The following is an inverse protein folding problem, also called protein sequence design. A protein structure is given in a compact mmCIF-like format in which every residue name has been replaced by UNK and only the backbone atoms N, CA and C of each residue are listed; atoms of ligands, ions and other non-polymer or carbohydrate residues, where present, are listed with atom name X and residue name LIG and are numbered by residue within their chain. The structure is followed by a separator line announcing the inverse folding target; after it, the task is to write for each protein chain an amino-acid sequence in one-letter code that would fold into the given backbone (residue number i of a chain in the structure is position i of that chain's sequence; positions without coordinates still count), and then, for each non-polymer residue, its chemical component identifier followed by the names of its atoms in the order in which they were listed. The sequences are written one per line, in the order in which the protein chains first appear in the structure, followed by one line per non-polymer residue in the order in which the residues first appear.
data_IF_730192333018
#
_entry.id   IF_730192333018
#
_cell.length_a   1.000
_cell.length_b   1.000
_cell.length_c   1.000
_cell.angle_alpha   90.00
_cell.angle_beta   90.00
_cell.angle_gamma   90.00
#
_symmetry.space_group_name_H-M   'P 1'
#
loop_
_entity.id
_entity.type
_entity.pdbx_description
1 polymer ?
#
# COMPACT_ATOMS: atom_id res chain seq x y z
N UNK A 1 -14.73 -62.45 -71.78
CA UNK A 1 -13.14 -62.72 -71.23
C UNK A 1 -13.19 -63.03 -69.84
N UNK A 2 -12.75 -64.15 -69.51
CA UNK A 2 -11.96 -65.04 -68.43
C UNK A 2 -11.48 -63.73 -67.09
N UNK A 3 -11.72 -63.53 -65.78
CA UNK A 3 -11.52 -62.40 -64.90
C UNK A 3 -10.02 -62.37 -64.46
N UNK A 4 -9.39 -63.66 -64.80
CA UNK A 4 -7.71 -64.05 -64.52
C UNK A 4 -7.01 -63.05 -65.27
N UNK A 5 -7.50 -62.95 -67.07
CA UNK A 5 -7.29 -62.50 -68.19
C UNK A 5 -7.12 -61.11 -67.77
N UNK A 6 -8.67 -60.62 -67.29
CA UNK A 6 -8.85 -59.10 -67.29
C UNK A 6 -8.04 -58.52 -65.98
N UNK A 7 -7.46 -58.97 -64.54
CA UNK A 7 -6.82 -58.89 -63.86
C UNK A 7 -5.14 -58.79 -64.18
N UNK A 8 -5.01 -59.37 -65.04
CA UNK A 8 -3.13 -59.51 -65.87
C UNK A 8 -3.33 -58.10 -66.89
N UNK A 9 -4.47 -57.90 -67.10
CA UNK A 9 -4.01 -56.63 -68.71
C UNK A 9 -3.89 -55.62 -67.77
N UNK A 10 -4.85 -55.48 -66.51
CA UNK A 10 -5.05 -54.01 -66.12
C UNK A 10 -4.52 -54.23 -64.70
N UNK A 11 -3.17 -54.74 -64.58
CA UNK A 11 -1.95 -54.93 -63.48
C UNK A 11 -3.15 -54.96 -62.13
N UNK A 12 -4.36 -55.42 -61.54
CA UNK A 12 -4.82 -55.50 -60.69
C UNK A 12 -5.12 -56.96 -60.06
N UNK A 13 -5.22 -57.49 -58.47
CA UNK A 13 -5.39 -58.84 -58.51
C UNK A 13 -7.29 -59.41 -58.63
N UNK A 14 -7.21 -60.53 -58.45
CA UNK A 14 -8.74 -61.06 -58.41
C UNK A 14 -9.40 -60.79 -57.24
N UNK A 15 -8.78 -60.52 -56.05
CA UNK A 15 -9.49 -60.32 -54.76
C UNK A 15 -9.97 -58.66 -54.76
N UNK A 16 -9.16 -57.80 -55.52
CA UNK A 16 -9.68 -56.38 -55.84
C UNK A 16 -10.50 -56.41 -57.10
N UNK A 17 -10.44 -57.70 -57.96
CA UNK A 17 -11.76 -57.19 -58.43
C UNK A 17 -13.26 -57.71 -57.92
N UNK A 18 -13.27 -58.62 -57.24
CA UNK A 18 -14.74 -59.17 -56.48
C UNK A 18 -14.87 -58.04 -55.43
N UNK A 19 -13.79 -56.97 -54.86
CA UNK A 19 -13.70 -55.95 -53.69
C UNK A 19 -14.74 -54.89 -54.49
N UNK A 20 -13.97 -54.58 -55.89
CA UNK A 20 -14.51 -53.94 -56.34
C UNK A 20 -15.93 -53.99 -57.18
N UNK A 21 -15.67 -55.00 -57.55
CA UNK A 21 -17.48 -54.94 -58.08
C UNK A 21 -18.42 -55.85 -57.08
N UNK A 22 -18.41 -56.31 -55.98
CA UNK A 22 -19.12 -55.99 -54.77
C UNK A 22 -19.55 -53.94 -54.45
N UNK A 23 -18.45 -53.67 -54.60
CA UNK A 23 -18.73 -51.89 -53.79
C UNK A 23 -19.36 -51.10 -55.40
N UNK A 24 -18.50 -51.58 -56.39
CA UNK A 24 -19.59 -50.67 -57.64
C UNK A 24 -20.16 -51.49 -58.74
N UNK A 25 -20.37 -52.76 -58.77
CA UNK A 25 -21.47 -53.66 -59.56
C UNK A 25 -22.94 -52.82 -59.51
N UNK A 26 -23.33 -52.61 -61.21
CA UNK A 26 -24.45 -52.07 -61.60
C UNK A 26 -24.67 -50.83 -61.13
N UNK A 27 -23.10 -50.08 -60.95
CA UNK A 27 -23.08 -48.67 -61.37
C UNK A 27 -22.45 -48.00 -62.48
N UNK A 28 -22.81 -46.97 -63.06
CA UNK A 28 -22.38 -46.28 -63.64
C UNK A 28 -20.88 -45.66 -63.57
N UNK A 29 -20.25 -45.50 -64.47
CA UNK A 29 -18.85 -44.68 -63.89
C UNK A 29 -18.85 -43.37 -63.18
N UNK A 30 -19.58 -42.43 -63.70
CA UNK A 30 -20.07 -41.17 -62.90
C UNK A 30 -20.83 -41.73 -61.46
N UNK A 31 -21.65 -42.33 -61.27
CA UNK A 31 -21.97 -42.77 -60.00
C UNK A 31 -21.21 -43.54 -59.09
N UNK A 32 -19.99 -43.91 -59.46
CA UNK A 32 -18.93 -44.62 -59.07
C UNK A 32 -17.74 -43.31 -57.99
N UNK A 33 -18.09 -42.69 -59.23
CA UNK A 33 -17.19 -41.76 -59.02
C UNK A 33 -17.79 -40.57 -57.69
N UNK A 34 -19.35 -40.74 -57.90
CA UNK A 34 -19.84 -39.56 -56.71
C UNK A 34 -20.29 -40.15 -55.97
N UNK A 35 -20.32 -41.23 -55.69
CA UNK A 35 -20.23 -42.45 -54.37
C UNK A 35 -18.93 -41.97 -53.69
N UNK A 36 -17.78 -42.15 -54.04
CA UNK A 36 -16.46 -42.11 -53.41
C UNK A 36 -16.02 -40.26 -53.37
N UNK A 37 -16.54 -39.85 -54.10
CA UNK A 37 -16.28 -38.31 -53.67
C UNK A 37 -17.19 -38.03 -51.82
N UNK A 38 -18.37 -38.78 -52.25
CA UNK A 38 -19.40 -39.09 -51.05
C UNK A 38 -18.61 -38.97 -49.84
N UNK A 39 -18.12 -40.22 -49.94
CA UNK A 39 -17.36 -41.16 -49.10
C UNK A 39 -16.22 -40.26 -48.37
N UNK A 40 -15.65 -40.19 -49.46
CA UNK A 40 -14.63 -38.55 -48.66
C UNK A 40 -15.14 -37.60 -47.89
N UNK A 41 -15.82 -36.74 -48.55
CA UNK A 41 -16.84 -35.82 -48.08
C UNK A 41 -17.12 -36.62 -46.72
N UNK A 42 -18.21 -37.41 -46.28
CA UNK A 42 -17.99 -37.96 -44.93
C UNK A 42 -17.39 -38.39 -44.09
N UNK A 43 -16.46 -38.93 -44.71
CA UNK A 43 -15.23 -38.94 -43.93
C UNK A 43 -14.01 -37.43 -43.46
N UNK A 44 -14.69 -36.29 -43.87
CA UNK A 44 -14.39 -35.30 -43.79
C UNK A 44 -15.42 -34.99 -42.52
N UNK A 45 -16.69 -34.79 -42.80
CA UNK A 45 -17.47 -33.91 -42.13
C UNK A 45 -17.68 -35.04 -40.70
N UNK A 46 -17.37 -36.33 -40.55
CA UNK A 46 -17.04 -36.66 -39.46
C UNK A 46 -15.70 -36.65 -38.38
N UNK A 47 -14.73 -36.32 -39.56
CA UNK A 47 -13.50 -35.82 -38.51
C UNK A 47 -13.95 -33.98 -38.44
N UNK A 48 -14.64 -33.24 -38.68
CA UNK A 48 -14.42 -32.64 -38.42
C UNK A 48 -15.67 -32.28 -37.32
N UNK A 49 -16.76 -33.10 -37.52
CA UNK A 49 -17.61 -33.06 -36.24
C UNK A 49 -17.46 -33.74 -35.00
N UNK A 50 -16.14 -34.79 -34.83
CA UNK A 50 -15.29 -34.88 -33.59
C UNK A 50 -14.82 -34.26 -33.25
N UNK A 51 -13.87 -33.45 -34.12
CA UNK A 51 -13.47 -32.04 -33.58
C UNK A 51 -14.17 -31.00 -33.06
N UNK A 52 -15.39 -30.29 -33.16
CA UNK A 52 -15.81 -30.08 -32.52
C UNK A 52 -16.63 -30.29 -31.87
N UNK A 53 -17.32 -31.73 -31.46
CA UNK A 53 -17.92 -32.35 -29.84
C UNK A 53 -16.76 -32.00 -29.22
N UNK A 54 -15.41 -32.57 -29.32
CA UNK A 54 -14.18 -32.46 -28.28
C UNK A 54 -13.76 -30.82 -27.41
N UNK A 55 -14.07 -29.97 -29.10
CA UNK A 55 -13.84 -28.69 -28.37
C UNK A 55 -15.12 -27.79 -27.51
N UNK A 56 -16.53 -28.38 -27.97
CA UNK A 56 -17.34 -28.03 -27.15
C UNK A 56 -17.44 -28.15 -25.39
N UNK A 57 -16.96 -29.70 -25.70
CA UNK A 57 -16.41 -30.24 -24.13
C UNK A 57 -15.34 -29.52 -23.27
N UNK A 58 -14.58 -29.36 -23.91
CA UNK A 58 -13.08 -28.14 -23.48
C UNK A 58 -14.12 -26.98 -22.97
N UNK A 59 -14.69 -25.91 -23.98
CA UNK A 59 -15.02 -24.96 -23.71
C UNK A 59 -16.38 -25.10 -22.73
N UNK A 60 -16.97 -26.13 -22.32
CA UNK A 60 -18.23 -26.37 -21.32
C UNK A 60 -17.22 -26.55 -19.83
N UNK A 61 -16.19 -26.88 -19.89
CA UNK A 61 -15.38 -27.50 -18.52
C UNK A 61 -14.64 -26.37 -18.41
N UNK A 62 -14.47 -25.49 -19.36
CA UNK A 62 -13.73 -23.75 -18.73
C UNK A 62 -14.71 -22.44 -18.50
N UNK A 63 -16.24 -23.02 -18.21
CA UNK A 63 -17.02 -21.93 -18.44
C UNK A 63 -17.33 -21.72 -17.00
N UNK A 64 -17.29 -22.96 -16.03
CA UNK A 64 -17.99 -22.58 -14.33
C UNK A 64 -16.13 -22.03 -13.93
N UNK A 65 -15.19 -21.93 -14.37
CA UNK A 65 -13.58 -21.36 -14.21
C UNK A 65 -13.51 -20.07 -14.45
N UNK A 66 -13.25 -19.49 -13.37
CA UNK A 66 -12.84 -17.67 -13.13
C UNK A 66 -11.25 -17.58 -14.32
N UNK A 67 -11.39 -17.45 -15.34
CA UNK A 67 -9.98 -17.64 -16.18
C UNK A 67 -9.89 -15.89 -16.32
N UNK A 68 -9.81 -15.45 -15.40
CA UNK A 68 -9.87 -13.79 -15.48
C UNK A 68 -7.82 -13.54 -16.26
N UNK A 69 -6.92 -14.42 -15.38
CA UNK A 69 -5.89 -14.07 -16.01
C UNK A 69 -4.77 -14.91 -16.81
N UNK A 70 -3.93 -14.60 -17.80
CA UNK A 70 -3.11 -15.19 -18.19
C UNK A 70 -2.10 -16.58 -17.60
N UNK A 71 -1.78 -16.66 -16.32
CA UNK A 71 -1.42 -18.00 -15.38
C UNK A 71 -2.42 -18.70 -15.25
N UNK A 72 -3.95 -18.28 -15.13
CA UNK A 72 -5.21 -19.07 -14.84
C UNK A 72 -5.44 -20.26 -16.32
N UNK A 73 -5.26 -19.20 -16.88
CA UNK A 73 -5.85 -19.96 -19.09
C UNK A 73 -4.59 -20.87 -19.13
N UNK A 74 -3.37 -20.32 -18.94
CA UNK A 74 -2.23 -21.44 -19.33
C UNK A 74 -2.19 -22.95 -18.38
N UNK A 75 -2.68 -22.65 -16.93
CA UNK A 75 -3.09 -23.72 -15.98
C UNK A 75 -3.94 -24.52 -16.01
N UNK A 76 -5.05 -24.03 -17.41
CA UNK A 76 -6.27 -24.90 -17.84
C UNK A 76 -5.55 -25.76 -19.15
N UNK A 77 -5.29 -24.69 -20.22
CA UNK A 77 -4.76 -25.76 -20.96
C UNK A 77 -3.63 -27.16 -20.85
N UNK A 78 -2.72 -26.42 -19.82
CA UNK A 78 -1.88 -27.79 -19.20
C UNK A 78 -2.45 -29.05 -19.33
N UNK A 79 -3.20 -28.49 -17.97
CA UNK A 79 -4.12 -29.63 -17.57
C UNK A 79 -5.11 -30.26 -18.54
N UNK A 80 -5.36 -29.66 -19.28
CA UNK A 80 -6.22 -30.64 -20.42
C UNK A 80 -5.33 -31.32 -21.57
N UNK A 81 -4.17 -30.91 -21.38
CA UNK A 81 -3.46 -31.46 -22.45
C UNK A 81 -2.17 -33.05 -21.56
N UNK A 82 -2.61 -32.59 -20.75
CA UNK A 82 -2.03 -33.96 -19.38
C UNK A 82 -3.39 -34.55 -19.37
N UNK A 83 -4.62 -34.43 -19.52
CA UNK A 83 -5.76 -35.26 -19.67
C UNK A 83 -5.53 -35.94 -21.40
N UNK A 84 -4.96 -35.79 -22.45
CA UNK A 84 -5.09 -36.61 -23.21
C UNK A 84 -5.54 -35.33 -24.26
N UNK A 85 -5.45 -34.05 -24.40
CA UNK A 85 -6.52 -32.78 -25.59
C UNK A 85 -5.19 -32.57 -26.28
N UNK A 86 -5.75 -32.57 -27.92
CA UNK A 86 -3.97 -32.00 -28.60
C UNK A 86 -4.16 -30.72 -27.82
N UNK A 87 -2.93 -29.54 -27.95
CA UNK A 87 -2.17 -28.66 -27.98
C UNK A 87 -3.22 -27.74 -28.32
N UNK A 88 -3.14 -27.87 -30.19
CA UNK A 88 -4.17 -27.16 -30.84
C UNK A 88 -5.74 -26.78 -30.58
N UNK A 89 -6.40 -28.38 -29.99
CA UNK A 89 -7.39 -27.87 -29.75
C UNK A 89 -7.98 -27.16 -28.03
N UNK A 90 -6.64 -27.56 -27.67
CA UNK A 90 -6.95 -26.89 -26.19
C UNK A 90 -6.98 -25.16 -26.73
N UNK A 91 -5.99 -25.18 -27.20
CA UNK A 91 -5.55 -23.43 -27.23
C UNK A 91 -6.49 -23.00 -27.95
N UNK A 92 -7.01 -23.68 -29.14
CA UNK A 92 -8.36 -23.09 -29.59
C UNK A 92 -9.69 -22.77 -28.83
N UNK A 93 -9.40 -23.58 -27.94
CA UNK A 93 -10.75 -23.70 -27.13
C UNK A 93 -10.92 -22.06 -25.81
N UNK A 94 -9.74 -21.54 -25.57
CA UNK A 94 -9.45 -20.73 -25.00
C UNK A 94 -9.21 -19.40 -25.71
N UNK A 95 -8.38 -19.43 -26.85
CA UNK A 95 -8.61 -18.15 -27.71
C UNK A 95 -6.64 -17.94 -27.46
N UNK A 96 -6.02 -19.05 -27.49
CA UNK A 96 -4.64 -18.25 -26.89
C UNK A 96 -3.36 -19.20 -27.76
N UNK A 97 -2.85 -18.22 -27.79
CA UNK A 97 -1.52 -18.53 -28.84
C UNK A 97 -0.43 -19.70 -28.62
N UNK A 98 0.20 -20.92 -29.02
CA UNK A 98 1.01 -21.25 -28.74
C UNK A 98 2.54 -20.37 -28.10
N UNK A 99 2.68 -19.41 -28.19
CA UNK A 99 3.54 -18.44 -27.69
C UNK A 99 3.30 -17.85 -26.24
N UNK A 100 1.88 -17.27 -26.01
CA UNK A 100 1.47 -17.55 -25.18
C UNK A 100 1.15 -18.46 -23.94
N UNK A 101 1.09 -19.55 -24.46
CA UNK A 101 1.60 -21.37 -23.76
C UNK A 101 2.79 -21.01 -23.14
N UNK A 102 3.92 -21.11 -23.58
CA UNK A 102 4.72 -21.30 -23.21
C UNK A 102 5.99 -19.69 -23.04
N UNK A 103 5.55 -18.55 -23.17
CA UNK A 103 5.48 -17.80 -22.25
C UNK A 103 5.73 -18.07 -20.45
N UNK A 104 7.25 -17.98 -20.21
CA UNK A 104 7.77 -18.23 -18.64
C UNK A 104 8.10 -16.60 -18.22
N UNK A 105 7.12 -16.63 -16.81
CA UNK A 105 7.20 -15.84 -15.66
C UNK A 105 8.58 -14.97 -16.31
N UNK A 106 8.80 -14.01 -15.91
CA UNK A 106 10.02 -13.24 -16.12
C UNK A 106 10.29 -13.21 -14.11
N UNK A 107 11.58 -13.42 -13.78
CA UNK A 107 11.78 -13.03 -12.30
C UNK A 107 11.26 -11.70 -11.43
N UNK A 108 11.00 -11.99 -10.79
CA UNK A 108 10.42 -10.67 -10.12
C UNK A 108 11.55 -10.07 -9.62
N UNK A 109 11.48 -8.56 -10.10
CA UNK A 109 12.19 -7.68 -10.09
C UNK A 109 12.30 -6.81 -8.67
N UNK A 110 10.74 -7.54 -8.10
CA UNK A 110 9.88 -6.80 -6.66
C UNK A 110 10.84 -7.30 -5.65
N UNK A 111 11.73 -8.46 -5.32
CA UNK A 111 11.98 -9.30 -4.37
C UNK A 111 12.07 -8.24 -3.26
N UNK A 112 13.80 -7.69 -3.61
CA UNK A 112 13.93 -6.83 -2.32
C UNK A 112 13.53 -5.54 -2.09
N UNK A 113 12.30 -5.12 -3.48
CA UNK A 113 11.85 -3.78 -2.65
C UNK A 113 10.52 -4.30 -2.47
N UNK A 114 10.14 -5.62 -2.00
CA UNK A 114 8.99 -6.34 -1.10
C UNK A 114 9.56 -6.48 -0.22
N UNK A 115 10.27 -7.17 0.37
CA UNK A 115 11.01 -6.95 1.34
C UNK A 115 11.16 -6.03 2.33
N UNK A 116 12.32 -5.13 1.85
CA UNK A 116 12.20 -3.91 2.07
C UNK A 116 10.97 -2.77 2.45
N UNK A 117 9.85 -2.83 2.12
CA UNK A 117 8.51 -2.40 1.91
C UNK A 117 7.78 -3.16 3.33
N UNK A 118 7.61 -4.70 3.42
CA UNK A 118 7.62 -5.38 4.48
C UNK A 118 8.51 -4.98 6.05
N UNK A 119 9.82 -4.73 5.65
CA UNK A 119 10.76 -4.50 7.18
C UNK A 119 10.26 -3.11 7.96
N UNK A 120 10.08 -1.90 6.79
CA UNK A 120 9.27 -1.06 6.77
C UNK A 120 8.09 -0.69 7.94
N UNK A 121 7.18 -1.66 6.89
CA UNK A 121 5.55 -1.96 7.72
C UNK A 121 5.48 -2.62 8.94
N UNK A 122 6.51 -3.29 9.41
CA UNK A 122 6.88 -4.07 10.66
C UNK A 122 7.39 -3.32 11.74
N UNK A 123 8.51 -2.47 11.17
CA UNK A 123 9.26 -1.62 12.12
C UNK A 123 8.12 -0.36 12.55
N UNK A 124 7.67 -0.09 11.33
CA UNK A 124 6.11 1.22 11.73
C UNK A 124 4.67 1.07 11.20
N UNK A 125 4.27 0.27 12.39
CA UNK A 125 3.07 -0.46 12.02
C UNK A 125 1.73 0.23 11.81
N UNK A 126 1.99 1.49 12.28
CA UNK A 126 0.90 2.92 12.02
C UNK A 126 1.13 3.94 10.24
N UNK A 127 2.49 3.38 9.53
CA UNK A 127 2.25 3.82 8.35
C UNK A 127 1.91 3.33 7.50
N UNK A 128 1.18 4.41 6.97
CA UNK A 128 0.18 3.69 5.49
C UNK A 128 1.75 4.26 4.27
N UNK A 129 0.99 3.77 3.30
CA UNK A 129 1.95 3.66 1.84
C UNK A 129 2.42 4.95 1.44
N UNK A 130 2.09 5.58 1.90
CA UNK A 130 2.37 7.19 1.60
C UNK A 130 3.68 7.38 2.43
N UNK A 131 3.81 6.93 3.92
CA UNK A 131 4.86 7.32 4.89
C UNK A 131 5.70 6.10 3.97
N UNK A 132 5.93 4.90 3.59
CA UNK A 132 6.53 3.81 3.88
C UNK A 132 7.42 4.72 2.09
N UNK A 133 6.54 5.40 1.35
CA UNK A 133 7.23 5.72 0.08
C UNK A 133 8.03 6.91 0.49
N UNK A 134 8.06 7.35 1.42
CA UNK A 134 8.56 8.57 1.65
C UNK A 134 10.00 7.88 2.07
N UNK A 135 9.94 6.81 3.19
CA UNK A 135 10.88 6.41 3.90
C UNK A 135 11.61 5.87 2.90
N UNK A 136 11.47 5.44 2.13
CA UNK A 136 11.79 4.55 0.72
C UNK A 136 12.70 5.62 -0.14
N UNK A 137 12.56 7.18 0.06
CA UNK A 137 13.11 8.07 -0.84
C UNK A 137 14.10 8.44 0.09
N UNK A 138 13.60 8.59 1.41
CA UNK A 138 14.78 8.90 2.38
C UNK A 138 16.11 7.78 2.40
N UNK A 139 15.64 6.58 2.10
CA UNK A 139 17.26 5.73 2.01
C UNK A 139 18.00 5.61 0.36
N UNK A 140 17.51 6.48 -0.35
CA UNK A 140 17.80 6.75 -1.59
C UNK A 140 16.96 5.98 -2.61
N UNK A 141 15.94 4.96 -2.07
CA UNK A 141 15.45 4.48 -3.52
C UNK A 141 14.16 5.50 -4.31
N UNK A 142 14.14 5.85 -5.03
CA UNK A 142 13.79 6.44 -5.60
C UNK A 142 12.55 5.39 -6.80
N UNK A 143 11.49 5.08 -6.27
CA UNK A 143 10.37 4.09 -6.68
C UNK A 143 8.77 4.61 -6.91
N UNK A 144 8.47 4.83 -7.90
CA UNK A 144 7.39 5.05 -8.12
C UNK A 144 5.84 4.87 -7.14
N UNK A 145 5.62 5.62 -6.85
CA UNK A 145 4.62 5.28 -6.01
C UNK A 145 3.26 4.37 -5.97
N UNK A 146 2.57 4.66 -7.03
CA UNK A 146 1.71 3.50 -7.50
C UNK A 146 2.83 1.92 -7.49
N UNK A 147 4.05 1.90 -8.09
CA UNK A 147 4.67 0.31 -7.46
C UNK A 147 4.79 0.42 -6.19
N UNK A 148 4.83 0.92 -5.30
CA UNK A 148 5.04 0.82 -4.07
C UNK A 148 3.75 0.78 -3.51
N UNK A 149 2.63 0.96 -4.18
CA UNK A 149 0.87 1.02 -3.33
C UNK A 149 0.60 -0.30 -3.87
N UNK A 150 0.96 -0.87 -5.12
CA UNK A 150 0.72 -2.35 -5.74
C UNK A 150 1.43 -3.16 -4.77
N UNK A 151 2.34 -3.38 -4.40
CA UNK A 151 3.33 -4.55 -3.62
C UNK A 151 3.27 -4.13 -2.15
N UNK A 152 2.80 -2.94 -1.53
CA UNK A 152 1.91 -2.74 -0.76
C UNK A 152 0.56 -3.85 0.21
N UNK A 153 -0.43 -3.32 -1.31
CA UNK A 153 -1.35 -3.96 -1.47
C UNK A 153 -1.20 -5.33 -1.43
N UNK A 154 -0.61 -6.27 -2.57
CA UNK A 154 -0.11 -7.34 -2.38
C UNK A 154 -0.31 -8.28 -1.01
N UNK A 155 0.40 -7.49 -0.02
CA UNK A 155 1.55 -7.96 0.85
C UNK A 155 0.07 -7.73 2.50
N UNK A 156 -1.21 -6.97 2.20
CA UNK A 156 -1.91 -7.02 3.12
C UNK A 156 -1.67 -5.93 4.01
N UNK A 157 -0.99 -5.16 3.78
CA UNK A 157 -0.08 -3.99 4.93
C UNK A 157 -1.30 -2.70 4.91
N UNK A 158 -2.45 -2.97 4.68
CA UNK A 158 -3.06 -1.74 4.70
C UNK A 158 -3.36 -1.14 6.07
N UNK A 159 -2.93 -0.28 6.56
CA UNK A 159 -3.66 0.30 8.00
C UNK A 159 -5.18 0.70 8.08
N UNK A 160 -6.00 0.25 8.84
CA UNK A 160 -7.13 0.67 8.78
C UNK A 160 -7.42 2.53 9.22
N UNK A 161 -7.95 2.80 7.99
CA UNK A 161 -8.19 4.42 8.53
C UNK A 161 -9.47 4.53 9.17
N UNK A 162 -10.01 5.46 10.07
CA UNK A 162 -11.26 5.66 10.22
C UNK A 162 -11.64 6.44 9.46
N UNK A 163 -12.92 5.95 9.33
CA UNK A 163 -14.27 7.30 8.16
C UNK A 163 -13.96 8.16 9.06
N UNK A 164 -13.57 9.37 8.43
CA UNK A 164 -14.15 10.62 9.01
C UNK A 164 -15.79 11.26 9.05
N UNK A 165 -16.64 11.21 10.07
CA UNK A 165 -17.76 11.98 10.27
C UNK A 165 -17.74 13.26 9.01
N UNK A 166 -18.80 13.11 8.21
CA UNK A 166 -18.57 14.08 7.58
C UNK A 166 -19.27 15.86 8.50
N UNK A 167 -18.51 16.35 8.91
CA UNK A 167 -19.22 17.48 9.62
C UNK A 167 -19.54 18.72 8.92
N UNK A 168 -20.53 19.64 8.82
CA UNK A 168 -20.80 20.60 8.09
C UNK A 168 -19.42 21.38 8.42
N UNK A 169 -18.53 22.11 7.49
CA UNK A 169 -17.55 23.35 7.38
C UNK A 169 -18.49 24.63 7.95
N UNK A 170 -18.34 25.24 9.16
CA UNK A 170 -18.38 26.38 9.60
C UNK A 170 -17.41 27.18 8.54
N UNK A 171 -16.91 28.49 8.67
CA UNK A 171 -16.25 29.26 8.08
C UNK A 171 -14.58 29.01 9.26
N UNK A 172 -13.69 28.19 8.58
CA UNK A 172 -12.52 28.12 9.32
C UNK A 172 -11.63 29.14 8.55
N UNK A 173 -11.22 30.18 9.45
CA UNK A 173 -10.29 31.10 9.49
C UNK A 173 -8.59 29.94 9.53
N UNK A 174 -8.07 30.19 8.23
CA UNK A 174 -6.64 29.63 8.95
C UNK A 174 -6.01 29.80 9.88
N UNK A 175 -5.34 29.06 10.77
CA UNK A 175 -3.89 29.68 11.39
C UNK A 175 -3.34 30.30 10.90
N UNK A 176 -2.58 31.24 11.69
CA UNK A 176 -1.43 32.26 10.35
C UNK A 176 -0.01 31.50 11.31
N UNK A 177 0.32 30.55 10.22
CA UNK A 177 1.66 29.47 10.37
C UNK A 177 3.15 30.38 10.61
N UNK A 178 3.58 30.23 11.70
CA UNK A 178 5.06 31.23 12.29
C UNK A 178 5.85 30.36 11.03
N UNK A 179 6.72 31.72 10.73
CA UNK A 179 7.68 31.36 9.64
C UNK A 179 9.07 31.19 10.30
N UNK A 180 9.24 31.22 11.95
CA UNK A 180 10.86 31.11 12.12
C UNK A 180 10.67 30.32 13.43
N UNK A 181 11.60 29.38 13.60
CA UNK A 181 11.86 28.52 14.87
C UNK A 181 11.33 29.83 15.97
N UNK A 182 10.60 28.92 17.21
CA UNK A 182 10.75 29.61 18.54
C UNK A 182 9.91 30.80 18.57
N UNK A 183 9.21 31.11 17.41
CA UNK A 183 7.98 32.32 16.96
C UNK A 183 6.87 31.78 18.15
N UNK A 184 6.49 29.96 17.81
CA UNK A 184 5.09 29.91 18.67
C UNK A 184 5.18 28.79 18.95
N UNK A 185 4.95 28.36 20.73
CA UNK A 185 5.10 27.20 20.72
C UNK A 185 3.72 26.56 21.58
N UNK A 186 3.19 25.45 20.80
CA UNK A 186 1.80 24.80 21.23
C UNK A 186 2.17 24.14 22.50
N UNK A 187 1.43 24.31 23.55
CA UNK A 187 1.30 23.10 24.21
C UNK A 187 0.26 22.34 24.39
N UNK A 188 0.39 21.18 25.18
CA UNK A 188 -0.93 20.09 25.99
C UNK A 188 -0.84 19.40 26.50
N UNK A 189 -1.77 18.66 26.89
CA UNK A 189 -0.91 17.40 27.89
C UNK A 189 -1.98 16.30 27.48
N UNK A 190 -0.92 14.98 27.27
CA UNK A 190 -2.07 14.00 26.80
C UNK A 190 -1.76 12.98 27.92
N UNK A 191 -2.96 11.86 28.35
CA UNK A 191 -3.14 11.16 29.34
C UNK A 191 -2.76 9.87 29.03
N UNK A 192 -2.51 9.29 29.69
CA UNK A 192 -2.19 7.63 29.39
C UNK A 192 -1.98 6.56 30.46
N UNK A 193 -1.65 5.20 31.17
CA UNK A 193 -1.74 4.50 32.05
C UNK A 193 -0.48 3.79 32.08
N UNK A 194 0.52 3.30 33.25
CA UNK A 194 0.90 2.09 33.17
C UNK A 194 0.45 1.01 32.98
N UNK A 195 1.13 -0.19 33.09
CA UNK A 195 0.23 -1.88 33.51
C UNK A 195 -0.28 -1.92 34.49
N UNK A 196 0.19 -0.56 35.61
CA UNK A 196 -0.48 -1.21 37.16
C UNK A 196 -1.81 -0.57 36.97
N UNK A 197 -2.67 0.32 36.38
CA UNK A 197 -3.19 1.00 35.90
C UNK A 197 -2.82 2.97 36.40
N UNK A 198 -1.86 2.89 37.22
CA UNK A 198 -1.63 4.69 37.23
C UNK A 198 -1.36 5.08 35.92
N UNK A 199 -1.78 6.72 36.44
CA UNK A 199 -2.05 7.73 35.47
C UNK A 199 -0.30 7.98 35.49
N UNK A 200 -0.42 8.12 33.99
CA UNK A 200 0.98 9.00 33.33
C UNK A 200 0.31 10.52 32.65
N UNK A 201 0.64 11.49 32.65
CA UNK A 201 0.37 12.98 32.28
C UNK A 201 1.86 13.16 31.71
N UNK A 202 1.95 13.29 30.34
CA UNK A 202 3.02 13.99 29.09
C UNK A 202 2.50 15.25 28.97
N UNK A 203 3.30 16.15 29.51
CA UNK A 203 3.16 17.60 28.89
C UNK A 203 3.94 17.91 27.18
N UNK A 204 3.17 18.01 26.56
CA UNK A 204 3.92 17.84 24.76
C UNK A 204 4.23 19.53 24.99
N UNK A 205 5.55 20.16 24.51
CA UNK A 205 5.53 21.16 23.47
C UNK A 205 6.24 20.87 22.12
N UNK A 206 5.50 21.68 21.22
CA UNK A 206 5.78 21.33 19.60
C UNK A 206 6.23 22.61 19.37
N UNK A 207 7.06 23.55 18.53
CA UNK A 207 7.21 23.91 17.66
C UNK A 207 6.21 24.65 16.50
N UNK A 208 5.67 25.33 16.13
CA UNK A 208 4.57 25.43 15.46
C UNK A 208 5.09 25.76 13.57
N UNK A 209 6.36 26.40 14.04
CA UNK A 209 6.96 27.01 12.50
C UNK A 209 7.79 25.15 12.27
N UNK A 210 8.88 25.34 13.10
CA UNK A 210 9.49 23.73 12.52
C UNK A 210 8.46 22.53 12.72
N UNK A 211 7.74 22.68 13.81
CA UNK A 211 7.32 21.31 14.15
C UNK A 211 7.60 20.16 14.43
N UNK A 212 9.00 20.79 15.00
CA UNK A 212 9.91 20.05 16.28
C UNK A 212 8.66 20.02 17.43
N UNK A 213 9.10 18.86 17.93
CA UNK A 213 8.63 17.79 19.08
C UNK A 213 9.74 18.12 20.31
N UNK A 214 9.38 19.91 21.34
CA UNK A 214 10.52 20.41 21.71
C UNK A 214 10.91 19.65 22.98
N UNK A 215 9.98 19.25 23.75
CA UNK A 215 10.01 18.42 25.17
C UNK A 215 8.42 17.43 25.15
N UNK A 216 8.88 16.29 25.68
CA UNK A 216 7.50 15.63 26.05
C UNK A 216 7.78 15.24 27.55
N UNK A 217 7.66 15.96 28.61
CA UNK A 217 7.58 15.84 30.06
C UNK A 217 6.70 14.59 30.31
N UNK A 218 7.16 13.47 31.35
CA UNK A 218 6.38 12.29 31.75
C UNK A 218 6.48 12.42 32.95
N UNK A 219 5.12 12.33 33.63
CA UNK A 219 5.29 12.22 35.24
C UNK A 219 3.99 11.78 35.60
N UNK A 220 3.90 11.70 36.96
CA UNK A 220 2.56 11.12 37.71
C UNK A 220 1.66 12.08 37.35
N UNK A 221 1.95 13.74 38.00
CA UNK A 221 1.45 14.85 38.19
C UNK A 221 1.80 15.67 37.29
N UNK A 222 1.88 16.42 36.36
CA UNK A 222 2.81 18.30 36.32
C UNK A 222 1.56 19.06 36.99
N UNK A 223 1.77 20.26 37.49
CA UNK A 223 1.42 21.38 37.78
C UNK A 223 1.89 22.46 37.58
N UNK A 224 1.18 23.80 37.99
CA UNK A 224 1.50 24.75 36.75
C UNK A 224 3.45 25.08 37.05
N UNK A 225 3.54 24.89 38.47
CA UNK A 225 5.05 25.21 38.81
C UNK A 225 6.16 23.82 38.13
N UNK A 226 5.42 22.96 37.72
CA UNK A 226 6.30 21.80 36.83
C UNK A 226 5.87 22.22 35.90
N UNK A 227 5.28 22.78 34.75
CA UNK A 227 5.75 23.82 33.13
C UNK A 227 6.38 24.58 33.74
N UNK A 228 6.63 25.64 34.75
CA UNK A 228 7.28 26.66 34.29
C UNK A 228 8.40 25.88 34.78
N UNK A 229 9.32 25.12 35.65
CA UNK A 229 10.10 24.29 35.32
C UNK A 229 10.89 23.52 33.96
N UNK A 230 9.82 23.12 33.78
CA UNK A 230 10.27 22.45 32.19
C UNK A 230 10.63 23.62 31.36
N UNK A 231 10.06 24.73 31.20
CA UNK A 231 10.20 25.99 30.43
C UNK A 231 11.62 26.22 30.63
N UNK A 232 11.70 26.91 31.74
CA UNK A 232 13.09 27.06 32.14
C UNK A 232 14.61 26.30 32.13
N UNK A 233 14.16 24.86 32.06
CA UNK A 233 15.33 23.72 31.20
C UNK A 233 15.38 24.13 29.81
N UNK A 234 14.33 24.43 28.77
CA UNK A 234 14.48 24.83 27.43
C UNK A 234 14.60 26.02 27.29
N UNK A 235 14.70 26.83 28.29
CA UNK A 235 15.44 28.55 27.71
C UNK A 235 17.06 28.30 28.29
N UNK A 236 17.54 27.35 28.42
CA UNK A 236 19.00 27.01 28.38
C UNK A 236 19.36 26.24 27.77
N UNK A 237 18.63 25.47 26.30
CA UNK A 237 18.98 24.50 25.33
C UNK A 237 18.71 25.13 24.35
N UNK A 238 17.18 25.97 24.34
CA UNK A 238 16.92 26.04 23.05
C UNK A 238 16.43 27.48 23.03
N UNK A 239 16.60 28.27 23.84
CA UNK A 239 15.97 29.61 23.99
C UNK A 239 14.39 29.45 24.37
N UNK A 240 13.59 30.91 24.11
CA UNK A 240 12.53 31.24 24.92
C UNK A 240 11.46 31.56 23.54
N UNK A 241 10.47 31.05 23.55
CA UNK A 241 9.56 31.51 22.38
C UNK A 241 8.65 32.61 22.44
N UNK A 242 8.52 33.48 21.54
CA UNK A 242 8.12 34.80 21.68
C UNK A 242 6.65 34.87 21.79
N UNK A 243 5.61 33.49 22.22
CA UNK A 243 4.30 32.75 22.25
C UNK A 243 4.26 31.74 22.85
N UNK A 244 3.38 31.45 23.71
CA UNK A 244 3.24 30.05 24.20
C UNK A 244 1.75 30.31 23.73
N UNK A 245 1.06 29.23 22.82
CA UNK A 245 -0.59 28.93 23.22
C UNK A 245 -0.87 27.81 23.45
N UNK A 246 -1.87 27.45 24.84
CA UNK A 246 -2.05 26.69 24.95
C UNK A 246 -3.54 26.52 25.31
N UNK A 247 -4.09 25.20 25.58
CA UNK A 247 -5.73 25.16 26.18
C UNK A 247 -6.14 26.10 27.50
N UNK A 248 -7.28 26.02 28.12
CA UNK A 248 -7.69 26.45 29.30
C UNK A 248 -7.37 25.79 30.29
N UNK A 249 -6.25 24.78 30.16
CA UNK A 249 -6.32 23.78 31.89
C UNK A 249 -5.87 24.82 32.67
N UNK A 250 -6.01 24.59 34.08
CA UNK A 250 -5.81 24.92 35.40
C UNK A 250 -3.97 25.05 35.32
N UNK A 251 -3.50 24.53 34.85
CA UNK A 251 -1.70 24.15 35.27
C UNK A 251 -1.29 25.12 34.01
N UNK A 252 -2.08 25.58 33.15
CA UNK A 252 -1.56 26.42 32.25
C UNK A 252 -2.21 27.94 32.38
N UNK A 253 -2.97 28.27 33.00
CA UNK A 253 -4.14 29.33 33.56
C UNK A 253 -3.22 29.86 35.02
N UNK A 254 -2.68 29.28 35.53
CA UNK A 254 -2.38 29.03 36.99
C UNK A 254 -1.15 30.48 37.57
N UNK A 255 -1.41 31.35 38.71
CA UNK A 255 -0.68 32.18 38.86
C UNK A 255 0.94 31.82 38.75
N UNK A 256 1.63 30.67 39.07
CA UNK A 256 2.74 30.29 38.84
C UNK A 256 3.15 30.29 37.19
N UNK A 257 2.39 30.07 36.17
CA UNK A 257 2.49 30.32 34.87
C UNK A 257 2.55 31.53 34.15
N UNK A 258 1.28 32.00 34.55
CA UNK A 258 1.36 33.52 34.40
C UNK A 258 2.56 34.45 34.77
N UNK A 259 3.08 33.96 35.88
CA UNK A 259 4.22 35.11 36.37
C UNK A 259 5.55 34.48 35.98
N UNK A 260 5.98 33.22 35.65
CA UNK A 260 6.85 32.44 34.41
C UNK A 260 6.94 33.89 33.11
N UNK A 261 5.52 33.89 32.67
CA UNK A 261 5.62 34.04 31.51
C UNK A 261 5.71 35.56 31.48
N UNK A 262 5.46 36.55 32.16
CA UNK A 262 5.76 37.79 32.79
C UNK A 262 7.31 37.99 33.23
N UNK A 263 7.85 36.99 34.17
CA UNK A 263 9.22 37.45 34.19
C UNK A 263 10.45 37.20 32.97
N UNK A 264 9.83 36.15 32.15
CA UNK A 264 10.45 35.60 30.76
C UNK A 264 10.21 36.30 29.35
N UNK A 265 9.26 36.96 29.62
CA UNK A 265 8.68 37.91 28.26
C UNK A 265 8.49 37.54 27.42
N UNK A 266 7.34 36.49 27.80
CA UNK A 266 6.63 35.36 26.65
C UNK A 266 5.41 35.61 26.74
N UNK A 267 4.54 35.64 25.66
CA UNK A 267 3.23 35.85 25.80
C UNK A 267 2.90 34.75 25.79
N UNK A 268 1.49 34.78 26.41
CA UNK A 268 0.79 33.42 26.81
C UNK A 268 -0.70 34.07 26.12
N UNK A 269 -1.03 33.04 25.15
CA UNK A 269 -2.38 33.43 24.44
C UNK A 269 -2.99 31.41 24.68
N UNK A 270 -4.38 31.63 25.46
CA UNK A 270 -5.09 30.85 25.58
C UNK A 270 -6.20 30.22 24.63
N UNK A 271 -6.51 29.39 23.99
CA UNK A 271 -8.06 29.22 22.80
C UNK A 271 -8.94 29.60 23.64
N UNK A 272 -9.80 30.00 22.20
CA UNK A 272 -10.97 30.30 22.82
C UNK A 272 -11.90 29.14 23.42
N UNK A 273 -12.84 29.36 24.47
CA UNK A 273 -13.41 27.79 24.61
C UNK A 273 -14.16 28.16 23.39
N UNK A 274 -14.40 26.43 23.74
CA UNK A 274 -15.12 25.87 21.95
C UNK A 274 -14.43 26.02 20.92
N UNK A 275 -13.33 26.43 20.63
CA UNK A 275 -12.38 26.63 19.52
C UNK A 275 -11.25 25.72 19.43
N UNK A 276 -10.85 24.27 19.63
CA UNK A 276 -10.09 23.35 19.80
C UNK A 276 -8.62 23.51 18.51
N UNK A 277 -9.42 24.19 17.19
CA UNK A 277 -8.76 24.58 16.01
C UNK A 277 -7.46 25.58 16.07
N UNK A 278 -8.29 26.23 17.06
CA UNK A 278 -6.40 27.12 17.31
C UNK A 278 -5.44 26.71 17.98
N UNK A 279 -5.96 25.30 18.40
CA UNK A 279 -4.57 24.69 18.92
C UNK A 279 -4.14 23.18 17.86
N UNK A 280 -4.37 23.58 16.85
CA UNK A 280 -4.54 21.98 15.77
C UNK A 280 -3.27 21.58 15.50
N UNK A 281 -1.69 22.06 15.70
CA UNK A 281 -0.55 21.68 15.18
C UNK A 281 -0.50 20.71 16.91
N UNK A 282 -0.75 20.99 18.00
CA UNK A 282 -0.14 20.13 18.86
C UNK A 282 -0.89 19.22 19.22
N UNK A 283 -2.47 19.09 18.76
CA UNK A 283 -3.42 18.60 18.18
C UNK A 283 -2.94 17.06 17.47
N UNK A 284 -2.59 17.61 16.55
CA UNK A 284 -2.37 17.00 15.59
C UNK A 284 -1.09 15.78 15.89
N UNK A 285 -0.14 16.53 16.37
CA UNK A 285 1.02 15.51 17.36
C UNK A 285 0.62 14.88 17.95
N UNK A 286 -0.74 15.27 18.98
CA UNK A 286 -0.81 14.05 20.03
C UNK A 286 -1.60 12.93 19.38
N UNK A 287 -2.24 13.19 18.83
CA UNK A 287 -3.09 11.62 17.94
C UNK A 287 -1.87 11.02 17.25
N UNK A 288 -0.52 11.61 16.39
CA UNK A 288 0.48 11.08 16.36
C UNK A 288 1.25 10.39 17.65
N UNK A 289 1.49 10.46 18.83
CA UNK A 289 1.53 10.31 19.72
C UNK A 289 1.28 9.37 20.05
N UNK A 290 -0.39 9.44 20.00
CA UNK A 290 -0.94 8.13 20.87
C UNK A 290 -0.86 6.97 19.81
N UNK A 291 -1.09 7.58 18.38
CA UNK A 291 -1.09 6.01 17.39
C UNK A 291 0.19 5.44 17.44
N UNK A 292 1.56 6.18 17.18
CA UNK A 292 2.51 5.57 17.19
C UNK A 292 3.48 5.24 18.37
N UNK A 293 2.95 5.41 19.40
CA UNK A 293 4.10 5.55 20.65
C UNK A 293 2.94 5.19 21.57
N UNK A 294 2.10 5.31 22.03
CA UNK A 294 1.37 5.15 23.24
C UNK A 294 0.60 4.05 23.00
N UNK A 295 -0.21 3.87 21.96
CA UNK A 295 -1.05 2.62 21.79
C UNK A 295 -0.01 1.32 21.29
N UNK A 296 1.32 1.37 21.46
CA UNK A 296 1.77 0.46 20.33
C UNK A 296 2.82 0.35 21.84
N UNK A 297 2.75 0.77 22.66
CA UNK A 297 3.57 0.33 23.96
C UNK A 297 2.64 -0.17 25.27
N UNK A 298 3.57 -0.98 25.78
CA UNK A 298 2.72 -1.52 27.51
C UNK A 298 3.53 -0.89 28.33
N UNK A 299 3.29 -0.36 28.71
CA UNK A 299 4.62 0.81 30.19
C UNK A 299 4.31 -0.06 31.30
N UNK A 300 5.81 -0.92 31.96
CA UNK A 300 5.68 -1.39 32.76
C UNK A 300 5.40 -0.14 33.86
N UNK A 301 6.74 0.66 34.05
CA UNK A 301 6.84 1.73 34.67
C UNK A 301 6.91 2.95 34.11
N UNK A 302 6.76 4.17 35.19
CA UNK A 302 7.17 5.41 34.75
C UNK A 302 8.78 5.56 34.23
N UNK A 303 9.69 5.04 34.23
CA UNK A 303 10.59 5.16 33.98
C UNK A 303 11.23 4.94 32.48
N UNK A 304 10.43 3.67 32.46
CA UNK A 304 9.89 3.08 30.81
C UNK A 304 9.35 3.35 30.04
N UNK A 305 8.08 4.14 30.78
CA UNK A 305 7.83 5.06 29.96
C UNK A 305 8.14 6.58 29.12
N UNK A 306 9.05 7.16 30.45
CA UNK A 306 9.80 8.20 29.60
C UNK A 306 11.00 7.67 28.92
N UNK A 307 11.49 6.36 28.96
CA UNK A 307 12.19 5.83 27.95
C UNK A 307 11.86 6.13 26.61
N UNK A 308 11.16 5.31 26.51
CA UNK A 308 10.10 4.72 25.00
C UNK A 308 9.70 6.28 24.19
N UNK A 309 9.19 6.98 25.24
CA UNK A 309 8.39 8.26 24.85
C UNK A 309 9.43 9.11 23.96
N UNK A 310 10.67 9.27 24.91
CA UNK A 310 11.87 10.62 24.94
C UNK A 310 12.53 9.51 23.45
N UNK A 311 12.56 7.78 23.07
CA UNK A 311 13.32 7.32 21.59
C UNK A 311 12.32 7.52 20.80
N UNK A 312 11.16 7.35 20.88
CA UNK A 312 9.88 8.11 20.21
C UNK A 312 10.08 9.68 19.63
N UNK A 313 9.78 10.70 20.82
CA UNK A 313 9.95 11.37 20.02
C UNK A 313 11.33 11.79 19.36
N UNK A 314 12.75 11.65 19.49
CA UNK A 314 14.03 11.65 19.45
C UNK A 314 13.57 10.94 17.24
N UNK A 315 12.99 10.26 17.08
CA UNK A 315 12.53 9.80 15.73
C UNK A 315 11.97 9.86 15.06
N UNK A 316 10.89 10.66 15.94
CA UNK A 316 9.95 11.78 15.24
C UNK A 316 10.88 12.80 14.36
N UNK A 317 11.19 13.14 15.33
CA UNK A 317 12.20 14.82 15.02
C UNK A 317 13.51 14.60 14.09
N UNK A 318 14.24 13.42 13.95
CA UNK A 318 15.12 13.28 13.37
C UNK A 318 15.02 12.45 11.80
N UNK A 319 14.02 11.59 12.20
CA UNK A 319 13.62 9.96 11.03
C UNK A 319 12.08 10.51 10.63
N UNK A 320 11.48 10.95 11.21
CA UNK A 320 9.94 10.77 10.27
C UNK A 320 9.57 11.94 9.21
N UNK A 321 9.26 11.59 8.23
CA UNK A 321 9.29 12.59 7.07
C UNK A 321 7.89 12.82 7.26
N UNK A 322 7.63 14.66 6.96
CA UNK A 322 6.28 14.95 7.13
C UNK A 322 6.23 16.07 5.59
N UNK A 323 4.77 15.28 5.15
CA UNK A 323 4.45 16.06 3.59
C UNK A 323 4.63 17.45 4.04
N UNK A 324 3.76 18.02 4.91
CA UNK A 324 3.71 19.18 4.84
C UNK A 324 4.48 20.36 5.46
N UNK A 325 5.80 19.92 5.35
CA UNK A 325 7.12 19.96 4.93
C UNK A 325 8.48 20.01 3.91
N UNK A 326 7.25 19.65 2.82
CA UNK A 326 8.08 19.13 1.64
C UNK A 326 8.75 17.73 1.98
N UNK A 327 8.27 16.77 2.64
CA UNK A 327 8.85 15.30 3.26
C UNK A 327 10.31 15.28 3.86
N UNK A 328 10.58 16.24 4.64
CA UNK A 328 11.60 16.59 4.76
C UNK A 328 11.32 15.93 6.89
N UNK A 329 12.07 15.75 7.20
CA UNK A 329 12.14 15.12 8.96
C UNK A 329 11.81 16.72 9.34
N UNK A 330 11.47 17.08 10.56
CA UNK A 330 11.15 18.02 11.48
C UNK A 330 12.68 18.88 11.66
N UNK A 331 13.55 18.12 12.20
CA UNK A 331 15.02 18.49 12.66
C UNK A 331 15.67 19.41 11.53
N UNK A 332 15.65 18.44 10.10
CA UNK A 332 16.72 18.97 8.95
C UNK A 332 15.31 20.44 8.42
N UNK A 333 14.09 20.67 8.46
CA UNK A 333 13.78 21.47 8.13
C UNK A 333 13.81 22.81 9.34
N UNK A 334 13.95 22.41 10.36
CA UNK A 334 14.49 23.80 11.88
C UNK A 334 15.66 23.82 11.27
N UNK A 335 16.43 22.97 10.67
CA UNK A 335 18.04 23.64 10.27
C UNK A 335 18.27 24.43 8.78
N UNK A 336 17.39 23.56 7.97
CA UNK A 336 16.96 24.87 6.76
C UNK A 336 16.71 25.97 6.80
N UNK A 337 15.59 26.43 7.94
CA UNK A 337 15.34 27.62 8.32
C UNK A 337 16.08 28.23 8.94
N UNK A 338 16.68 28.05 9.77
CA UNK A 338 18.01 28.61 10.33
C UNK A 338 19.12 29.37 9.13
N UNK A 339 19.53 28.25 8.74
CA UNK A 339 20.32 28.57 7.57
C UNK A 339 19.43 29.56 6.72
N UNK A 340 18.13 29.39 6.22
CA UNK A 340 17.76 30.82 5.76
C UNK A 340 17.64 31.79 6.06
N UNK A 341 17.47 32.04 7.46
CA UNK A 341 17.49 33.38 8.86
C UNK A 341 19.16 34.02 8.33
N UNK A 342 20.10 32.86 8.45
CA UNK A 342 21.71 33.19 8.10
C UNK A 342 22.16 34.13 6.78
N UNK A 343 21.10 33.73 5.44
CA UNK A 343 21.38 34.10 4.29
C UNK A 343 20.31 35.26 3.75
N UNK A 344 19.61 35.27 4.39
CA UNK A 344 18.53 36.43 4.15
C UNK A 344 17.86 36.84 5.99
N UNK A 345 18.91 38.22 6.76
CA UNK A 345 19.04 38.20 7.77
C UNK A 345 17.90 39.40 7.50
N UNK A 346 17.12 39.76 6.72
CA UNK A 346 16.14 41.34 7.06
C UNK A 346 14.97 41.00 5.83
N UNK A 347 14.65 39.97 5.52
CA UNK A 347 13.04 39.89 5.07
C UNK A 347 12.00 39.46 5.81
#
# INVERSE_FOLDING_TARGET
MPIKDLCRRHGFSEASYYLWRSKFGGMSVPDAKRLKDLEAENTRLKKLLAEQVFQNALIKDALPKKMVSAPARRALVREWIDGGASERCALAAIGMSASALRDRPREDRNVELRERILALAHRHRRYGVGMISLKLRQEGRLVNYKRVERLYCEQQLQVRRRKRKKVPVGERAPLLRPTKANQVWSMDFVFDRTAEGRAIKCLVIVDDATHEVVAIEVERAISGHGVARVLDRLAHSRGLPKMIRTDNGKEFCGKAMVAWAHANRVQLRQIQPGKPNQNAYVESFNGRLRDECLNEHWFPTLLHARTEIERWRREYNEHRPKKAIGAMTPAAYAQQLANSDIINPGL
#
